data_IF_112666996334
#
_entry.id   IF_112666996334
#
_cell.length_a   1.000
_cell.length_b   1.000
_cell.length_c   1.000
_cell.angle_alpha   90.00
_cell.angle_beta   90.00
_cell.angle_gamma   90.00
#
_symmetry.space_group_name_H-M   'P 1'
#
loop_
_entity.id
_entity.type
_entity.pdbx_description
1 polymer ?
#
# COMPACT_ATOMS: atom_id res chain seq x y z
N UNK A 1 -9.60 -8.24 7.45
CA UNK A 1 -9.03 -7.19 7.76
C UNK A 1 -10.51 -5.61 8.04
N UNK A 2 -11.58 -6.26 7.50
CA UNK A 2 -12.81 -5.00 7.82
C UNK A 2 -13.22 -4.86 8.87
N UNK A 3 -13.00 -6.06 9.58
CA UNK A 3 -14.35 -6.19 11.05
C UNK A 3 -13.17 -6.12 12.07
N UNK A 4 -11.47 -5.70 11.27
CA UNK A 4 -10.86 -6.01 12.59
C UNK A 4 -10.37 -4.27 13.03
N UNK A 5 -10.53 -3.31 11.86
CA UNK A 5 -10.07 -2.03 11.94
C UNK A 5 -11.03 -1.31 11.93
N UNK A 6 -10.72 0.05 12.88
CA UNK A 6 -11.75 0.95 12.86
C UNK A 6 -11.65 1.83 11.35
N UNK A 7 -10.45 2.32 10.82
CA UNK A 7 -10.29 2.93 9.70
C UNK A 7 -9.43 2.73 8.38
N UNK A 8 -9.84 1.96 7.51
CA UNK A 8 -9.20 1.29 6.61
C UNK A 8 -9.13 1.89 5.17
N UNK A 9 -7.54 2.38 4.73
CA UNK A 9 -6.94 2.44 3.71
C UNK A 9 -6.57 2.04 2.77
N UNK A 10 -6.79 2.26 1.15
CA UNK A 10 -6.04 1.31 0.36
C UNK A 10 -5.27 2.56 -0.68
N UNK A 11 -4.31 2.04 -1.55
CA UNK A 11 -3.78 2.61 -2.13
C UNK A 11 -3.46 1.97 -3.93
N UNK A 12 -3.85 2.67 -5.00
CA UNK A 12 -4.22 1.36 -6.38
C UNK A 12 -3.78 2.39 -7.23
N UNK A 13 -3.54 2.13 -8.47
CA UNK A 13 -3.18 2.58 -9.53
C UNK A 13 -4.23 2.49 -10.84
N UNK A 14 -4.73 1.42 -11.08
CA UNK A 14 -5.40 0.97 -11.81
C UNK A 14 -7.41 1.83 -11.47
N UNK A 15 -7.82 2.56 -12.46
CA UNK A 15 -8.97 2.72 -11.78
C UNK A 15 -9.92 1.97 -11.89
N UNK A 16 -10.27 1.10 -12.91
CA UNK A 16 -10.96 0.41 -12.66
C UNK A 16 -11.14 -0.57 -11.21
N UNK A 17 -9.09 -0.91 -10.44
CA UNK A 17 -9.26 -0.97 -9.25
C UNK A 17 -9.59 -0.30 -8.41
N UNK A 18 -9.14 0.74 -8.63
CA UNK A 18 -9.98 1.98 -7.12
C UNK A 18 -11.47 2.53 -7.50
N UNK A 19 -12.62 1.99 -8.78
CA UNK A 19 -13.46 2.45 -8.38
C UNK A 19 -14.16 0.69 -7.76
N UNK A 20 -13.61 -0.01 -7.89
CA UNK A 20 -13.80 -1.80 -7.33
C UNK A 20 -13.74 -1.51 -5.49
N UNK A 21 -12.71 -0.52 -5.06
CA UNK A 21 -12.51 -0.52 -4.14
C UNK A 21 -13.79 0.08 -3.08
N UNK A 22 -14.01 1.64 -4.26
CA UNK A 22 -14.78 2.42 -3.65
C UNK A 22 -16.18 2.17 -3.45
N UNK A 23 -16.31 1.33 -4.35
CA UNK A 23 -18.06 0.11 -4.40
C UNK A 23 -17.61 -0.84 -3.10
N UNK A 24 -16.61 -1.33 -2.60
CA UNK A 24 -16.51 -2.19 -1.62
C UNK A 24 -16.40 -1.15 -0.12
N UNK A 25 -16.81 0.26 -0.43
CA UNK A 25 -16.39 1.40 0.75
C UNK A 25 -15.09 1.40 1.75
N UNK A 26 -14.28 1.13 0.81
CA UNK A 26 -12.95 1.74 1.01
C UNK A 26 -12.27 2.80 1.07
N UNK A 27 -12.01 3.32 2.08
CA UNK A 27 -11.18 5.03 1.45
C UNK A 27 -9.66 4.99 0.85
N UNK A 28 -10.00 5.22 -0.56
CA UNK A 28 -8.92 5.01 -1.58
C UNK A 28 -8.09 6.38 -0.86
N UNK A 29 -6.31 6.31 -1.18
CA UNK A 29 -5.21 7.10 -0.98
C UNK A 29 -4.20 7.22 -2.41
N UNK A 30 -4.14 8.11 -2.90
CA UNK A 30 -2.93 8.27 -3.59
C UNK A 30 -1.80 7.41 -3.49
N UNK A 31 -1.20 7.04 -4.36
CA UNK A 31 0.28 6.45 -3.72
C UNK A 31 1.44 7.19 -3.20
N UNK A 32 1.23 8.58 -3.29
CA UNK A 32 2.02 9.79 -2.50
C UNK A 32 1.58 10.11 -1.88
N UNK A 33 0.05 9.96 -1.60
CA UNK A 33 -0.80 10.56 -0.21
C UNK A 33 -0.80 10.00 0.87
N UNK A 34 -0.64 8.73 1.09
CA UNK A 34 -0.84 8.14 2.40
C UNK A 34 0.46 7.91 3.25
N UNK A 35 1.83 8.33 2.83
CA UNK A 35 2.54 8.93 3.65
C UNK A 35 2.66 10.58 4.37
N UNK A 36 1.43 11.29 3.69
CA UNK A 36 1.28 12.77 4.13
C UNK A 36 0.00 13.06 4.81
N UNK A 37 -0.53 11.93 5.23
CA UNK A 37 -2.07 12.16 5.94
C UNK A 37 -2.00 12.94 7.25
N UNK A 38 -0.88 12.89 7.94
CA UNK A 38 -0.43 13.57 9.63
C UNK A 38 -0.99 12.82 10.52
N UNK A 39 -1.27 11.00 10.20
CA UNK A 39 -1.58 10.18 11.21
C UNK A 39 -0.28 9.42 11.03
N UNK A 40 -0.75 8.13 11.75
CA UNK A 40 0.11 6.99 12.13
C UNK A 40 -0.80 5.81 11.86
N UNK A 41 -0.35 5.20 11.41
CA UNK A 41 -0.86 3.82 11.30
C UNK A 41 -0.38 2.47 12.43
N UNK A 42 -1.47 1.36 12.82
CA UNK A 42 -0.97 0.71 13.48
C UNK A 42 -0.55 -0.50 12.72
N UNK A 43 -1.63 -1.01 11.54
CA UNK A 43 -1.02 -1.87 10.64
C UNK A 43 -0.93 -1.31 9.43
N UNK A 44 0.63 -1.54 8.52
CA UNK A 44 0.40 -1.66 6.90
C UNK A 44 0.76 -2.89 6.22
N UNK A 45 -0.14 -3.44 5.72
CA UNK A 45 -0.13 -4.81 4.13
C UNK A 45 0.27 -3.90 3.26
N UNK A 46 1.47 -4.54 2.66
CA UNK A 46 2.66 -4.06 1.79
C UNK A 46 2.42 -5.87 1.10
N UNK A 47 1.30 -6.37 0.18
CA UNK A 47 1.44 -7.52 -0.37
C UNK A 47 1.84 -7.43 -1.66
N UNK A 48 3.05 -8.71 -1.86
CA UNK A 48 3.74 -8.51 -3.18
C UNK A 48 3.86 -7.35 -4.23
N UNK A 49 4.27 -6.51 -3.63
CA UNK A 49 4.37 -5.04 -4.01
C UNK A 49 5.96 -5.30 -4.11
N UNK A 50 7.00 -5.40 -3.12
CA UNK A 50 8.32 -4.92 -3.44
C UNK A 50 9.11 -5.93 -4.70
N UNK A 51 8.68 -6.55 -5.14
CA UNK A 51 9.14 -7.53 -6.46
C UNK A 51 8.67 -6.38 -7.18
N UNK A 52 7.60 -5.34 -7.35
CA UNK A 52 7.18 -4.78 -8.41
C UNK A 52 7.05 -3.34 -8.41
N UNK A 53 7.43 -2.69 -7.54
CA UNK A 53 7.63 -1.14 -7.23
C UNK A 53 9.22 -0.57 -7.71
N UNK A 54 8.99 0.79 -8.29
CA UNK A 54 10.26 1.36 -8.90
C UNK A 54 11.81 1.83 -7.53
N UNK A 55 10.85 1.90 -6.52
CA UNK A 55 11.32 2.42 -4.94
C UNK A 55 11.08 1.09 -4.01
N UNK A 56 11.49 -0.22 -4.42
CA UNK A 56 11.18 -0.94 -2.87
C UNK A 56 11.98 -0.27 -1.91
N UNK A 57 12.84 0.16 -1.70
CA UNK A 57 13.87 0.67 -0.45
C UNK A 57 13.26 1.94 0.18
N UNK A 58 12.52 2.63 -0.32
CA UNK A 58 11.76 4.24 -0.49
C UNK A 58 10.48 4.02 0.34
N UNK A 59 9.92 2.62 -0.15
CA UNK A 59 8.23 2.22 0.52
C UNK A 59 8.69 1.85 1.72
N UNK A 60 9.64 0.97 1.84
CA UNK A 60 10.48 0.81 3.14
C UNK A 60 10.29 1.26 4.25
N UNK A 61 11.56 2.39 4.09
CA UNK A 61 11.30 3.48 4.80
C UNK A 61 9.82 4.85 4.95
N UNK A 62 9.59 4.91 3.84
CA UNK A 62 8.04 5.66 4.20
C UNK A 62 6.72 5.00 4.66
N UNK A 63 6.63 3.43 5.05
CA UNK A 63 6.01 2.51 5.50
C UNK A 63 6.79 2.53 7.33
N UNK A 64 7.83 2.46 7.16
CA UNK A 64 8.20 2.66 8.31
C UNK A 64 8.02 4.14 9.32
N UNK A 65 8.22 5.15 8.65
CA UNK A 65 8.34 6.84 9.13
C UNK A 65 6.78 7.09 9.25
N UNK A 66 5.41 6.47 8.65
CA UNK A 66 4.21 6.60 9.38
C UNK A 66 3.54 5.36 10.31
N UNK A 67 4.39 4.42 10.41
CA UNK A 67 3.60 3.35 11.33
C UNK A 67 3.93 4.33 12.90
N UNK A 68 2.85 3.53 13.93
CA UNK A 68 3.11 3.64 14.79
C UNK A 68 4.43 3.35 15.39
N UNK A 69 5.25 3.86 16.29
CA UNK A 69 6.43 3.51 16.86
C UNK A 69 6.72 2.28 17.69
N UNK A 70 5.40 2.37 18.22
CA UNK A 70 5.46 1.07 19.58
C UNK A 70 5.09 0.18 19.41
N UNK A 71 3.64 0.07 18.68
CA UNK A 71 2.75 -1.51 18.19
C UNK A 71 2.62 -1.80 17.08
N UNK A 72 2.98 -0.27 16.44
CA UNK A 72 2.63 -0.35 14.78
C UNK A 72 3.46 -1.94 14.25
N UNK A 73 2.58 -2.64 13.17
CA UNK A 73 3.14 -3.63 12.52
C UNK A 73 2.74 -3.50 11.29
N UNK A 74 3.67 -4.26 10.40
CA UNK A 74 4.08 -4.69 8.70
C UNK A 74 3.68 -6.09 8.18
N UNK A 75 2.73 -6.43 7.40
CA UNK A 75 2.63 -7.48 7.06
C UNK A 75 2.98 -7.35 5.45
N UNK A 76 4.31 -8.21 5.25
CA UNK A 76 4.72 -8.16 4.23
C UNK A 76 4.74 -9.64 3.46
N UNK A 77 3.74 -9.80 2.30
CA UNK A 77 4.36 -10.85 0.77
C UNK A 77 5.22 -10.55 0.08
N UNK A 78 6.02 -11.40 -0.24
CA UNK A 78 7.01 -11.23 -1.46
C UNK A 78 6.77 -12.70 -1.80
N UNK A 79 7.28 -12.98 -3.31
CA UNK A 79 7.18 -14.18 -4.19
C UNK A 79 8.58 -14.42 -3.86
N UNK A 80 9.11 -15.90 -3.90
CA UNK A 80 10.20 -16.49 -3.98
C UNK A 80 10.27 -17.76 -4.88
N UNK A 81 11.42 -17.58 -5.46
CA UNK A 81 13.21 -16.55 -5.68
C UNK A 81 12.60 -15.25 -6.40
N UNK A 82 13.28 -14.43 -5.76
CA UNK A 82 12.51 -12.71 -5.43
C UNK A 82 13.43 -12.27 -6.94
N UNK A 83 12.22 -11.95 -7.72
CA UNK A 83 12.84 -11.43 -9.10
C UNK A 83 11.95 -10.27 -9.34
N UNK A 84 12.84 -9.13 -8.88
CA UNK A 84 11.68 -7.67 -9.16
C UNK A 84 12.20 -7.57 -10.58
N UNK A 85 10.71 -6.79 -10.62
CA UNK A 85 10.35 -5.92 -11.77
C UNK A 85 9.75 -4.78 -11.78
N UNK A 86 9.65 -4.08 -12.75
CA UNK A 86 8.48 -2.62 -12.29
C UNK A 86 7.19 -2.55 -13.18
N UNK A 87 6.32 -2.72 -12.44
CA UNK A 87 4.94 -2.62 -13.25
C UNK A 87 4.73 -1.40 -13.28
N UNK A 88 4.58 -0.68 -14.82
CA UNK A 88 4.23 0.29 -14.96
C UNK A 88 2.34 0.16 -15.53
N UNK A 89 1.81 0.50 -14.62
CA UNK A 89 0.31 1.05 -14.88
C UNK A 89 -0.03 1.34 -15.92
N UNK A 90 0.31 2.38 -16.85
CA UNK A 90 0.71 3.78 -18.07
C UNK A 90 -0.24 2.54 -18.92
N UNK A 91 -1.82 2.89 -18.91
CA UNK A 91 -2.17 2.66 -20.32
C UNK A 91 -2.03 2.97 -21.36
N UNK A 92 -1.65 2.57 -22.48
CA UNK A 92 -1.60 3.46 -23.89
C UNK A 92 -2.44 3.83 -24.28
N UNK A 93 -3.96 4.31 -23.54
CA UNK A 93 -4.96 5.29 -24.46
C UNK A 93 -5.53 6.00 -23.87
#
# INVERSE_FOLDING_TARGET
MSPHFEEIYATELSETMIWQLQKKKYRVLGINEWQKTGFQYDVISCLNLLDRCDQPLTLLKDIRSVLEPTRGRVILALVLPFHPYVENGLSPF
#
